data_IF_584607725392
#
_entry.id   IF_584607725392
#
_cell.length_a   1.000
_cell.length_b   1.000
_cell.length_c   1.000
_cell.angle_alpha   90.00
_cell.angle_beta   90.00
_cell.angle_gamma   90.00
#
_symmetry.space_group_name_H-M   'P 1'
#
loop_
_entity.id
_entity.type
_entity.pdbx_description
1 polymer ?
#
# COMPACT_ATOMS: atom_id res chain seq x y z
N UNK A 1 -28.92 16.54 47.05
CA UNK A 1 -30.38 16.69 46.21
C UNK A 1 -31.04 15.28 46.41
N UNK A 2 -32.03 15.61 46.69
CA UNK A 2 -32.84 14.13 46.85
C UNK A 2 -33.28 13.62 45.61
N UNK A 3 -33.59 12.59 45.22
CA UNK A 3 -34.12 12.07 43.55
C UNK A 3 -35.20 12.95 43.43
N UNK A 4 -36.34 13.34 44.24
CA UNK A 4 -37.21 13.49 43.58
C UNK A 4 -37.50 15.50 43.45
N UNK A 5 -36.21 16.36 44.32
CA UNK A 5 -36.16 17.48 43.83
C UNK A 5 -34.97 17.71 42.05
N UNK A 6 -34.32 16.52 41.99
CA UNK A 6 -33.47 16.77 40.18
C UNK A 6 -34.84 16.24 39.71
N UNK A 7 -35.44 15.03 39.69
CA UNK A 7 -35.88 14.89 38.63
C UNK A 7 -37.53 15.88 38.39
N UNK A 8 -37.54 17.06 39.58
CA UNK A 8 -38.34 17.86 39.00
C UNK A 8 -37.76 19.18 38.36
N UNK A 9 -36.27 19.37 38.63
CA UNK A 9 -35.09 20.22 37.72
C UNK A 9 -35.30 19.89 36.75
N UNK A 10 -34.66 18.70 36.08
CA UNK A 10 -34.63 18.02 34.77
C UNK A 10 -36.28 18.06 34.21
N UNK A 11 -37.08 17.96 34.54
CA UNK A 11 -38.31 18.16 34.06
C UNK A 11 -39.00 19.64 33.58
N UNK A 12 -37.91 20.95 34.24
CA UNK A 12 -38.44 22.23 34.05
C UNK A 12 -37.73 22.73 32.43
N UNK A 13 -38.25 23.63 32.51
CA UNK A 13 -38.05 24.16 31.09
C UNK A 13 -36.40 24.33 30.61
N UNK A 14 -35.69 25.10 31.92
CA UNK A 14 -34.53 24.89 32.02
C UNK A 14 -33.40 23.28 32.16
N UNK A 15 -33.83 22.50 33.04
CA UNK A 15 -33.57 21.35 32.81
C UNK A 15 -33.47 20.45 31.24
N UNK A 16 -34.66 20.32 30.88
CA UNK A 16 -35.05 20.01 29.45
C UNK A 16 -33.79 20.48 28.70
N UNK A 17 -33.52 21.86 28.57
CA UNK A 17 -32.64 22.79 27.78
C UNK A 17 -31.35 22.39 27.98
N UNK A 18 -31.06 21.72 29.42
CA UNK A 18 -29.42 21.68 29.33
C UNK A 18 -29.31 20.17 28.99
N UNK A 19 -30.49 19.07 29.14
CA UNK A 19 -30.35 18.09 28.79
C UNK A 19 -30.43 17.99 27.37
N UNK A 20 -30.76 18.60 26.53
CA UNK A 20 -30.90 18.73 25.03
C UNK A 20 -29.42 19.17 24.64
N UNK A 21 -28.70 20.23 25.35
CA UNK A 21 -27.42 20.52 25.21
C UNK A 21 -26.54 19.50 25.12
N UNK A 22 -26.68 18.90 26.70
CA UNK A 22 -25.19 17.56 27.28
C UNK A 22 -25.75 16.69 26.30
N UNK A 23 -26.99 16.38 25.31
CA UNK A 23 -26.96 14.95 24.44
C UNK A 23 -26.17 15.70 23.27
N UNK A 24 -26.45 17.22 23.12
CA UNK A 24 -25.34 17.92 21.51
C UNK A 24 -24.01 17.83 21.43
N UNK A 25 -23.72 17.86 22.83
CA UNK A 25 -22.07 17.86 23.56
C UNK A 25 -21.62 16.85 23.14
N UNK A 26 -22.63 15.23 23.84
CA UNK A 26 -22.43 14.44 23.82
C UNK A 26 -22.36 13.69 22.06
N UNK A 27 -23.33 14.07 21.40
CA UNK A 27 -22.70 13.56 20.14
C UNK A 27 -21.40 14.17 19.49
N UNK A 28 -21.84 15.51 19.63
CA UNK A 28 -20.21 16.00 19.00
C UNK A 28 -18.52 15.62 19.53
N UNK A 29 -18.44 14.57 21.10
CA UNK A 29 -17.99 14.28 21.36
C UNK A 29 -17.57 12.52 20.72
N UNK A 30 -18.77 12.09 20.57
CA UNK A 30 -18.46 10.63 19.92
C UNK A 30 -18.34 10.52 18.07
N UNK A 31 -18.53 11.77 17.70
CA UNK A 31 -18.78 11.80 16.29
C UNK A 31 -17.08 12.68 16.02
N UNK A 32 -16.74 13.07 16.81
CA UNK A 32 -15.07 13.11 17.20
C UNK A 32 -14.27 11.98 17.22
N UNK A 33 -14.80 11.04 18.53
CA UNK A 33 -14.18 9.95 19.13
C UNK A 33 -14.08 8.69 17.55
N UNK A 34 -15.15 8.95 16.91
CA UNK A 34 -15.21 8.19 15.50
C UNK A 34 -14.57 8.25 14.49
N UNK A 35 -13.97 9.89 14.33
CA UNK A 35 -13.27 10.32 13.53
C UNK A 35 -12.01 9.67 13.38
N UNK A 36 -11.30 10.24 15.12
CA UNK A 36 -9.85 9.82 15.18
C UNK A 36 -9.77 8.45 15.59
N UNK A 37 -11.09 7.45 15.58
CA UNK A 37 -11.13 5.92 15.41
C UNK A 37 -10.62 5.01 14.31
N UNK A 38 -11.36 6.13 13.17
CA UNK A 38 -11.18 5.88 11.39
C UNK A 38 -9.61 5.95 11.33
N UNK A 39 -8.99 7.20 11.16
CA UNK A 39 -7.87 7.74 11.54
C UNK A 39 -6.67 6.89 11.65
N UNK A 40 -7.40 6.19 13.10
CA UNK A 40 -6.11 4.78 13.70
C UNK A 40 -6.09 3.75 12.90
N UNK A 41 -7.15 3.41 12.04
CA UNK A 41 -7.82 2.25 11.92
C UNK A 41 -6.86 2.64 10.17
N UNK A 42 -7.17 3.29 9.65
CA UNK A 42 -6.74 4.19 8.32
C UNK A 42 -5.30 4.15 8.26
N UNK A 43 -4.35 4.21 9.32
CA UNK A 43 -2.49 4.51 9.73
C UNK A 43 -2.64 2.74 10.03
N UNK A 44 -3.17 2.02 10.67
CA UNK A 44 -2.92 0.86 10.95
C UNK A 44 -3.04 0.10 9.90
N UNK A 45 -4.01 0.27 8.49
CA UNK A 45 -3.87 -0.46 7.31
C UNK A 45 -2.67 0.05 6.39
N UNK A 46 -2.75 1.15 6.62
CA UNK A 46 -1.02 1.57 5.65
C UNK A 46 -0.25 0.90 6.54
N UNK A 47 0.24 0.78 7.89
CA UNK A 47 0.95 0.24 8.17
C UNK A 47 1.20 -1.36 7.92
N UNK A 48 -0.08 -1.76 7.97
CA UNK A 48 -0.23 -3.17 7.59
C UNK A 48 1.06 -3.65 6.02
N UNK A 49 -0.15 -2.65 5.37
CA UNK A 49 0.58 -2.91 3.75
C UNK A 49 2.00 -2.66 3.67
N UNK A 50 2.53 -1.48 4.43
CA UNK A 50 3.94 -0.91 4.28
C UNK A 50 4.80 -2.13 5.39
N UNK A 51 4.43 -3.14 5.77
CA UNK A 51 4.76 -4.05 6.76
C UNK A 51 5.02 -5.60 5.89
N UNK A 52 3.26 -5.81 5.10
CA UNK A 52 3.28 -7.15 5.20
C UNK A 52 3.21 -7.18 2.97
N UNK A 53 3.37 -6.10 2.46
CA UNK A 53 2.85 -5.71 0.94
C UNK A 53 1.88 -6.57 0.71
N UNK A 54 1.68 -6.50 -0.81
CA UNK A 54 0.63 -7.02 -1.33
C UNK A 54 0.39 -8.69 -1.61
N UNK A 55 1.41 -9.15 -1.55
CA UNK A 55 1.86 -10.28 -2.15
C UNK A 55 2.54 -11.46 -0.99
N UNK A 56 1.85 -11.20 0.35
CA UNK A 56 3.01 -12.48 1.30
C UNK A 56 2.09 -13.33 1.04
N UNK A 57 3.50 -14.24 1.04
CA UNK A 57 3.31 -16.10 1.10
C UNK A 57 2.50 -16.40 0.00
N UNK A 58 2.24 -15.95 -1.33
CA UNK A 58 1.65 -16.57 -2.37
C UNK A 58 2.76 -16.89 -3.74
N UNK A 59 2.19 -17.56 -4.35
CA UNK A 59 2.51 -17.77 -6.01
C UNK A 59 1.94 -16.82 -6.80
N UNK A 60 2.57 -16.11 -8.07
CA UNK A 60 2.07 -15.15 -8.65
C UNK A 60 3.15 -14.91 -9.85
N UNK A 61 2.58 -15.16 -11.03
CA UNK A 61 3.17 -14.26 -12.75
C UNK A 61 3.70 -13.02 -12.77
N UNK A 62 4.68 -12.90 -12.93
CA UNK A 62 5.65 -11.52 -13.12
C UNK A 62 6.04 -11.29 -14.36
N UNK A 63 6.00 -10.50 -15.52
CA UNK A 63 6.87 -9.94 -16.35
C UNK A 63 7.52 -8.66 -16.02
N UNK A 64 9.30 -9.27 -16.58
CA UNK A 64 10.38 -8.78 -16.47
C UNK A 64 10.42 -8.06 -18.04
N UNK A 65 10.20 -7.19 -18.22
CA UNK A 65 11.41 -6.87 -19.61
C UNK A 65 10.56 -7.80 -20.81
N UNK A 66 9.01 -8.39 -21.08
CA UNK A 66 8.59 -8.81 -21.86
C UNK A 66 8.52 -10.68 -21.47
N UNK A 67 9.49 -11.15 -20.32
CA UNK A 67 9.51 -12.43 -20.27
C UNK A 67 8.94 -12.56 -18.87
N UNK A 68 8.18 -13.75 -18.92
CA UNK A 68 7.62 -14.26 -17.80
C UNK A 68 8.12 -15.24 -16.73
N UNK A 69 7.83 -14.99 -15.78
CA UNK A 69 8.74 -15.22 -14.54
C UNK A 69 7.60 -15.89 -13.41
N UNK A 70 7.44 -16.99 -12.82
CA UNK A 70 6.83 -17.29 -11.80
C UNK A 70 7.26 -16.84 -10.91
N UNK A 71 7.01 -16.16 -9.85
CA UNK A 71 7.47 -15.93 -8.44
C UNK A 71 7.01 -16.31 -7.61
N UNK A 72 7.11 -17.19 -6.75
CA UNK A 72 7.14 -17.26 -5.27
C UNK A 72 7.17 -16.22 -3.81
N UNK A 73 6.63 -15.78 -3.29
CA UNK A 73 6.86 -14.84 -1.97
C UNK A 73 6.47 -15.50 -0.54
N UNK A 74 7.40 -15.12 0.16
CA UNK A 74 6.99 -15.54 1.47
C UNK A 74 6.90 -14.63 2.31
N UNK A 75 7.32 -14.38 3.66
CA UNK A 75 6.69 -13.38 4.52
C UNK A 75 7.17 -11.74 4.21
N UNK A 76 6.62 -11.42 4.64
CA UNK A 76 6.26 -9.74 4.16
C UNK A 76 6.23 -9.35 2.89
N UNK A 77 6.21 -10.30 1.54
CA UNK A 77 5.42 -9.87 0.19
C UNK A 77 7.40 -10.11 0.02
N UNK A 78 8.17 -10.88 0.69
CA UNK A 78 9.90 -11.08 0.23
C UNK A 78 9.86 -12.02 -0.62
N UNK A 79 9.98 -11.40 -2.07
CA UNK A 79 10.42 -12.91 -2.93
C UNK A 79 11.49 -13.89 -2.86
N UNK A 80 10.94 -14.92 -2.92
CA UNK A 80 12.35 -16.11 -2.34
C UNK A 80 12.28 -16.92 -3.60
N UNK A 81 11.77 -16.94 -4.60
CA UNK A 81 12.27 -17.48 -5.92
C UNK A 81 11.45 -16.87 -7.13
N UNK A 82 12.32 -16.52 -8.09
CA UNK A 82 12.05 -15.73 -9.77
C UNK A 82 12.69 -17.09 -10.27
N UNK A 83 11.70 -17.57 -11.38
CA UNK A 83 11.96 -18.47 -12.54
C UNK A 83 11.54 -18.32 -13.52
N UNK A 84 12.27 -17.98 -15.19
CA UNK A 84 11.69 -17.45 -16.09
C UNK A 84 10.59 -18.70 -16.15
N UNK A 85 9.57 -18.53 -17.07
CA UNK A 85 8.46 -19.69 -17.59
C UNK A 85 9.44 -19.96 -18.88
N UNK A 86 9.76 -21.42 -19.22
CA UNK A 86 10.00 -22.03 -20.66
C UNK A 86 8.86 -23.21 -20.62
N UNK A 87 9.26 -23.98 -21.81
CA UNK A 87 8.34 -25.06 -22.60
C UNK A 87 8.43 -25.68 -21.44
N UNK A 88 9.47 -26.36 -20.85
CA UNK A 88 9.98 -27.51 -19.78
C UNK A 88 9.14 -26.65 -18.27
N UNK A 89 9.31 -25.70 -17.49
CA UNK A 89 8.99 -25.09 -16.66
C UNK A 89 7.35 -24.87 -16.52
N UNK A 90 6.79 -24.60 -17.57
CA UNK A 90 5.40 -24.45 -17.90
C UNK A 90 4.43 -25.82 -17.74
N UNK A 91 5.41 -26.83 -18.20
CA UNK A 91 4.75 -28.36 -17.89
C UNK A 91 4.26 -28.49 -16.14
N UNK A 92 5.26 -28.08 -15.38
CA UNK A 92 5.53 -28.15 -13.58
C UNK A 92 4.59 -26.79 -13.34
N UNK A 93 4.23 -25.92 -14.07
CA UNK A 93 3.48 -24.61 -12.93
C UNK A 93 1.90 -25.23 -12.33
N UNK A 94 1.45 -24.58 -11.26
CA UNK A 94 0.04 -24.87 -10.60
C UNK A 94 -0.97 -24.69 -11.69
N UNK A 95 -1.71 -25.46 -12.01
CA UNK A 95 -2.83 -25.42 -12.66
C UNK A 95 -3.57 -23.72 -12.33
N UNK A 96 -3.64 -23.47 -11.21
CA UNK A 96 -4.14 -21.85 -11.22
C UNK A 96 -3.57 -21.08 -11.83
N UNK A 97 -2.04 -21.36 -12.29
CA UNK A 97 -1.05 -20.27 -12.85
C UNK A 97 -0.93 -20.52 -14.08
N UNK A 98 -1.61 -21.85 -14.66
CA UNK A 98 -1.71 -21.63 -15.96
C UNK A 98 -2.68 -21.24 -16.43
N UNK A 99 -4.15 -21.32 -15.50
CA UNK A 99 -5.61 -20.55 -15.59
C UNK A 99 -5.19 -18.82 -15.86
N UNK A 100 -3.99 -18.58 -15.06
CA UNK A 100 -4.10 -17.34 -15.34
C UNK A 100 -2.79 -16.37 -16.40
N UNK A 101 -2.03 -17.39 -17.23
CA UNK A 101 -1.26 -17.26 -18.03
C UNK A 101 -2.63 -17.48 -19.41
N UNK A 102 -3.64 -18.53 -19.55
CA UNK A 102 -4.33 -18.39 -20.27
C UNK A 102 -5.28 -16.87 -19.88
N UNK A 103 -5.70 -16.61 -19.05
CA UNK A 103 -6.61 -15.15 -19.14
C UNK A 103 -5.51 -14.23 -19.62
N UNK A 104 -4.43 -13.97 -19.21
CA UNK A 104 -3.68 -12.53 -19.39
C UNK A 104 -2.63 -12.64 -20.59
N UNK A 105 -2.51 -13.91 -20.61
CA UNK A 105 -1.34 -14.00 -21.68
C UNK A 105 -1.43 -15.08 -22.83
N UNK A 106 -2.73 -14.89 -23.87
CA UNK A 106 -3.16 -16.38 -24.18
C UNK A 106 -2.19 -16.89 -25.41
N UNK A 107 -1.54 -15.63 -26.24
CA UNK A 107 -0.70 -16.14 -27.44
C UNK A 107 0.64 -17.05 -26.98
N UNK A 108 1.28 -16.20 -25.50
CA UNK A 108 2.12 -16.98 -24.90
C UNK A 108 1.59 -17.86 -24.21
N UNK A 109 0.93 -18.59 -23.65
CA UNK A 109 0.41 -19.59 -23.20
C UNK A 109 0.66 -21.05 -24.57
N UNK A 110 -0.27 -20.21 -25.99
CA UNK A 110 -0.76 -21.23 -26.75
C UNK A 110 1.32 -21.59 -27.48
N UNK A 111 1.75 -20.17 -27.55
CA UNK A 111 3.13 -20.65 -27.77
C UNK A 111 4.33 -21.86 -26.51
N UNK A 112 3.79 -21.56 -25.54
CA UNK A 112 4.39 -22.72 -24.44
C UNK A 112 4.03 -24.26 -24.59
N UNK A 113 2.24 -23.79 -25.01
CA UNK A 113 2.00 -25.46 -25.58
C UNK A 113 2.26 -25.98 -26.74
N UNK A 114 3.01 -25.33 -27.47
CA UNK A 114 3.62 -26.14 -28.58
C UNK A 114 4.87 -26.33 -28.63
N UNK A 115 5.31 -25.85 -27.40
CA UNK A 115 7.09 -25.69 -27.37
C UNK A 115 7.65 -24.41 -28.17
N UNK A 116 7.02 -23.72 -28.66
CA UNK A 116 7.18 -22.62 -29.90
C UNK A 116 7.61 -21.44 -28.64
N UNK A 117 7.94 -21.32 -27.23
CA UNK A 117 8.00 -20.17 -26.65
C UNK A 117 9.48 -19.95 -26.65
N UNK A 118 10.12 -18.68 -27.09
CA UNK A 118 11.95 -18.48 -26.86
C UNK A 118 11.66 -17.53 -26.67
N UNK A 119 11.85 -16.92 -25.50
CA UNK A 119 12.09 -15.39 -24.90
C UNK A 119 13.25 -15.54 -24.27
N UNK A 120 13.93 -14.68 -25.65
CA UNK A 120 15.81 -14.78 -24.35
C UNK A 120 15.24 -13.34 -23.59
N UNK A 121 15.81 -13.81 -21.95
CA UNK A 121 16.12 -12.66 -20.89
C UNK A 121 17.01 -11.49 -21.97
N UNK A 122 16.37 -10.65 -21.45
CA UNK A 122 17.38 -8.88 -21.37
C UNK A 122 18.44 -8.51 -20.90
N UNK A 123 18.93 -8.17 -20.89
CA UNK A 123 20.07 -7.57 -19.61
C UNK A 123 19.01 -7.08 -18.23
N UNK A 124 17.95 -6.03 -18.86
CA UNK A 124 17.19 -5.29 -17.92
C UNK A 124 16.23 -6.65 -17.14
N UNK A 125 15.90 -7.77 -17.77
CA UNK A 125 15.25 -8.85 -17.00
C UNK A 125 16.31 -9.44 -16.28
N UNK A 126 17.29 -9.76 -16.29
CA UNK A 126 18.36 -9.91 -15.27
C UNK A 126 18.80 -8.95 -14.01
N UNK A 127 18.49 -7.78 -14.33
CA UNK A 127 18.61 -6.75 -13.55
C UNK A 127 17.47 -6.94 -12.47
N UNK A 128 15.99 -6.80 -13.12
CA UNK A 128 15.02 -7.43 -12.72
C UNK A 128 14.84 -8.56 -12.00
N UNK A 129 15.96 -9.56 -12.04
CA UNK A 129 15.65 -10.65 -11.41
C UNK A 129 16.58 -10.32 -10.08
N UNK A 130 17.94 -9.54 -10.26
CA UNK A 130 18.61 -8.95 -8.91
C UNK A 130 18.02 -8.31 -8.14
N UNK A 131 17.07 -7.13 -8.60
CA UNK A 131 16.58 -7.02 -7.67
C UNK A 131 14.82 -7.74 -6.78
N UNK A 132 14.96 -9.03 -7.18
CA UNK A 132 14.21 -9.75 -6.41
C UNK A 132 14.63 -10.19 -5.10
N UNK A 133 16.08 -10.30 -5.19
CA UNK A 133 16.69 -10.98 -3.80
C UNK A 133 16.91 -9.59 -3.14
N UNK A 134 16.89 -8.50 -3.46
CA UNK A 134 17.00 -7.31 -2.56
C UNK A 134 15.72 -6.92 -2.16
N UNK A 135 14.89 -6.77 -3.08
CA UNK A 135 13.32 -5.59 -2.82
C UNK A 135 12.42 -6.87 -2.35
N UNK A 136 11.16 -6.27 -2.14
CA UNK A 136 9.72 -6.77 -2.03
C UNK A 136 9.35 -7.34 -3.11
N UNK A 137 8.09 -7.50 -3.13
CA UNK A 137 7.21 -8.23 -4.23
C UNK A 137 6.96 -6.89 -5.15
N UNK A 138 6.41 -5.49 -4.19
CA UNK A 138 5.79 -4.48 -4.66
C UNK A 138 6.87 -3.44 -5.10
N UNK A 139 8.19 -3.35 -4.95
CA UNK A 139 8.80 -2.60 -5.27
C UNK A 139 9.44 -3.05 -6.75
N UNK A 140 9.50 -4.54 -6.77
CA UNK A 140 9.91 -5.08 -7.54
C UNK A 140 8.74 -5.10 -9.04
N UNK A 141 7.56 -5.79 -8.78
CA UNK A 141 6.65 -5.07 -10.12
C UNK A 141 6.94 -3.49 -10.14
N UNK A 142 6.98 -2.36 -9.27
CA UNK A 142 6.95 -1.27 -9.67
C UNK A 142 8.30 -0.78 -10.52
N UNK A 143 9.46 -1.33 -10.44
CA UNK A 143 10.36 -1.47 -11.13
C UNK A 143 10.69 -2.52 -12.41
N UNK A 144 9.78 -3.32 -12.19
CA UNK A 144 9.52 -4.17 -13.83
C UNK A 144 8.40 -3.11 -14.80
N UNK A 145 7.65 -2.42 -13.88
CA UNK A 145 6.40 -2.09 -14.58
C UNK A 145 6.65 -0.35 -15.03
N UNK A 146 7.94 -0.12 -14.80
CA UNK A 146 8.53 1.43 -14.98
C UNK A 146 8.66 1.90 -16.67
N UNK A 147 7.89 3.12 -17.73
CA UNK A 147 8.05 3.10 -18.61
C UNK A 147 9.31 3.52 -19.22
N UNK A 148 9.79 2.64 -20.05
CA UNK A 148 11.68 2.79 -20.39
C UNK A 148 11.65 3.53 -21.72
N UNK A 149 10.72 4.23 -22.30
CA UNK A 149 11.06 4.81 -23.58
C UNK A 149 9.78 5.58 -24.38
N UNK A 150 10.38 6.83 -24.25
CA UNK A 150 9.15 7.60 -25.00
C UNK A 150 8.66 7.46 -27.01
N UNK A 151 9.75 6.36 -27.01
CA UNK A 151 9.34 5.66 -28.49
C UNK A 151 8.49 4.94 -28.26
N UNK A 152 7.47 5.24 -29.29
CA UNK A 152 6.64 3.93 -29.55
C UNK A 152 6.35 2.90 -29.98
N UNK A 153 7.89 2.75 -30.79
CA UNK A 153 8.31 1.26 -31.44
C UNK A 153 8.92 0.36 -30.50
N UNK A 154 8.96 0.86 -29.14
CA UNK A 154 10.13 0.46 -28.31
C UNK A 154 8.95 -0.56 -26.93
N UNK A 155 9.32 -1.87 -26.56
CA UNK A 155 8.53 -2.30 -25.18
C UNK A 155 8.53 -1.01 -24.05
N UNK A 156 7.59 -1.08 -23.16
CA UNK A 156 7.16 -0.32 -22.15
C UNK A 156 7.10 1.45 -23.00
N UNK A 157 6.65 1.59 -23.80
CA UNK A 157 6.60 3.13 -24.31
C UNK A 157 5.41 3.57 -23.24
N UNK A 158 5.59 4.85 -23.11
CA UNK A 158 5.01 5.74 -22.26
C UNK A 158 5.17 7.45 -23.22
N UNK A 159 3.92 8.11 -23.54
CA UNK A 159 4.39 9.37 -24.46
C UNK A 159 4.56 9.97 -23.50
N UNK A 160 4.89 9.98 -22.08
CA UNK A 160 5.29 10.92 -21.08
C UNK A 160 6.08 10.06 -20.02
N UNK A 161 6.91 9.22 -20.45
CA UNK A 161 7.48 8.41 -19.72
C UNK A 161 8.80 9.58 -18.63
N UNK A 162 9.14 10.52 -18.85
CA UNK A 162 9.43 11.47 -17.80
C UNK A 162 8.70 11.95 -16.96
N UNK A 163 7.48 11.83 -16.66
CA UNK A 163 6.40 12.37 -15.54
C UNK A 163 6.61 11.07 -14.51
N UNK A 164 6.88 10.16 -14.53
CA UNK A 164 7.22 8.54 -13.99
C UNK A 164 8.42 8.50 -13.32
N UNK A 165 9.20 9.31 -13.47
CA UNK A 165 10.56 9.64 -12.40
C UNK A 165 10.84 11.09 -11.90
N UNK A 166 11.33 10.92 -10.70
CA UNK A 166 12.05 12.68 -10.09
C UNK A 166 13.06 12.68 -10.40
N UNK A 167 14.16 12.31 -11.21
CA UNK A 167 15.42 12.50 -11.46
C UNK A 167 15.87 12.16 -12.63
N UNK A 168 16.57 12.66 -13.46
CA UNK A 168 17.29 11.71 -14.74
C UNK A 168 17.70 10.76 -14.42
N UNK A 169 18.82 10.77 -12.86
CA UNK A 169 19.43 9.19 -12.69
C UNK A 169 18.87 8.40 -12.44
N UNK A 170 17.11 8.53 -12.10
CA UNK A 170 16.21 7.71 -11.41
C UNK A 170 16.00 7.18 -13.25
N UNK A 171 15.54 7.71 -13.80
CA UNK A 171 14.71 7.44 -15.57
C UNK A 171 16.21 6.59 -15.63
N UNK A 172 17.48 6.21 -15.39
CA UNK A 172 18.66 6.06 -16.08
C UNK A 172 18.72 4.52 -15.44
N UNK A 173 18.53 4.42 -14.26
CA UNK A 173 18.42 3.57 -13.02
C UNK A 173 16.78 2.52 -13.31
N UNK A 174 15.94 3.31 -14.20
CA UNK A 174 14.42 2.84 -14.20
C UNK A 174 14.03 2.45 -13.13
N UNK A 175 14.49 3.69 -11.79
CA UNK A 175 13.56 3.40 -10.79
C UNK A 175 12.19 4.72 -10.90
N UNK A 176 11.11 4.03 -11.07
CA UNK A 176 10.19 4.86 -11.37
C UNK A 176 9.99 5.94 -9.63
N UNK A 177 8.61 6.95 -9.71
CA UNK A 177 8.37 7.27 -8.67
C UNK A 177 7.63 6.38 -7.82
N UNK A 178 7.05 5.49 -8.16
CA UNK A 178 6.20 4.99 -7.40
C UNK A 178 7.29 3.73 -6.67
N UNK A 179 8.07 3.25 -7.27
CA UNK A 179 9.22 2.27 -6.78
C UNK A 179 10.56 3.06 -5.68
N UNK A 180 10.10 4.75 -5.68
CA UNK A 180 10.75 5.48 -4.79
C UNK A 180 9.77 5.69 -3.44
N UNK A 181 8.50 5.97 -3.77
CA UNK A 181 7.50 5.85 -2.82
C UNK A 181 7.45 4.40 -2.07
N UNK A 182 7.55 3.21 -2.71
CA UNK A 182 7.54 2.10 -2.14
C UNK A 182 8.85 1.86 -1.28
N UNK A 183 10.01 1.85 -1.38
CA UNK A 183 11.32 1.57 -1.12
C UNK A 183 11.73 3.07 -0.05
N UNK A 184 10.84 3.80 0.37
CA UNK A 184 10.63 4.82 1.30
C UNK A 184 9.88 4.10 2.71
N UNK A 185 8.23 3.39 2.14
CA UNK A 185 7.09 3.15 2.85
C UNK A 185 7.87 1.71 3.70
N UNK A 186 8.68 0.80 2.52
CA UNK A 186 9.28 -0.39 3.18
C UNK A 186 10.24 -0.14 3.99
N UNK A 187 10.85 0.85 3.96
CA UNK A 187 12.10 1.12 5.30
C UNK A 187 11.79 1.24 6.36
N UNK A 188 12.89 0.51 6.85
CA UNK A 188 13.23 0.49 8.68
C UNK A 188 12.44 1.66 9.21
N UNK A 189 13.05 2.67 9.10
CA UNK A 189 13.13 3.75 9.25
C UNK A 189 11.39 4.52 9.62
N UNK A 190 11.10 4.42 8.61
CA UNK A 190 9.72 4.40 8.03
C UNK A 190 8.79 3.58 8.67
N UNK A 191 8.94 2.54 8.89
CA UNK A 191 7.90 1.65 9.46
C UNK A 191 8.04 1.65 11.44
N UNK A 192 9.11 2.26 11.74
CA UNK A 192 9.70 2.43 13.17
C UNK A 192 8.69 3.71 13.61
N UNK A 193 9.01 4.77 12.64
CA UNK A 193 8.64 6.01 12.26
C UNK A 193 6.66 6.05 12.38
N UNK A 194 6.29 4.82 11.79
CA UNK A 194 4.69 5.14 11.62
C UNK A 194 3.88 4.13 12.98
N UNK A 195 4.48 3.49 13.28
CA UNK A 195 4.67 2.38 14.40
C UNK A 195 4.31 3.06 15.46
N UNK A 196 5.17 4.21 15.51
CA UNK A 196 5.08 5.24 16.69
C UNK A 196 4.41 6.33 16.76
N UNK A 197 3.72 6.54 15.55
CA UNK A 197 2.87 7.47 15.16
C UNK A 197 1.64 6.93 15.42
N UNK A 198 1.13 5.69 15.26
CA UNK A 198 -0.40 4.76 15.96
C UNK A 198 -0.29 4.85 17.21
N UNK A 199 0.83 4.34 18.19
CA UNK A 199 1.06 4.23 19.12
C UNK A 199 0.76 5.71 19.79
N UNK A 200 1.12 6.82 19.37
CA UNK A 200 0.66 8.19 19.87
C UNK A 200 -0.48 8.43 19.82
N UNK A 201 -0.95 8.30 18.95
CA UNK A 201 -2.65 8.47 18.09
C UNK A 201 -3.64 7.24 19.06
N UNK A 202 -3.04 6.55 19.23
CA UNK A 202 -3.72 5.25 20.54
C UNK A 202 -3.69 6.15 21.73
N UNK A 203 -2.84 6.79 22.43
CA UNK A 203 -2.81 7.21 23.83
C UNK A 203 -3.64 8.36 23.91
N UNK A 204 -3.42 8.85 22.61
CA UNK A 204 -4.17 10.27 22.71
C UNK A 204 -5.97 10.09 22.35
N UNK A 205 -5.89 8.67 22.08
CA UNK A 205 -7.31 8.98 21.69
C UNK A 205 -8.30 7.96 23.30
N UNK A 206 -7.13 6.98 23.76
CA UNK A 206 -8.02 6.71 24.97
C UNK A 206 -7.92 8.07 26.11
N UNK A 207 -6.65 8.47 26.02
CA UNK A 207 -6.83 9.96 27.01
C UNK A 207 -8.21 10.91 26.68
N UNK A 208 -8.55 11.13 25.77
CA UNK A 208 -9.43 11.55 25.22
C UNK A 208 -10.82 10.78 25.90
N UNK A 209 -11.15 9.98 25.60
CA UNK A 209 -12.23 8.91 25.68
C UNK A 209 -12.13 8.86 27.55
N UNK A 210 -11.10 8.61 27.35
CA UNK A 210 -11.36 8.63 29.75
C UNK A 210 -11.20 10.35 30.12
N UNK A 211 -10.55 11.24 29.50
CA UNK A 211 -11.41 12.88 29.88
C UNK A 211 -12.49 13.21 29.73
N UNK A 212 -13.07 12.59 28.85
CA UNK A 212 -14.29 13.34 28.54
C UNK A 212 -14.95 14.61 27.74
N UNK A 213 -13.40 15.15 27.49
CA UNK A 213 -13.33 16.64 26.87
C UNK A 213 -12.55 16.24 25.53
N UNK A 214 -13.18 17.42 24.77
CA UNK A 214 -12.57 17.06 23.05
C UNK A 214 -11.36 18.31 23.30
N UNK A 215 -10.25 17.14 22.87
CA UNK A 215 -9.06 18.00 22.72
C UNK A 215 -8.82 17.97 21.15
N UNK A 216 -8.10 18.40 20.73
CA UNK A 216 -7.55 18.62 19.55
C UNK A 216 -6.60 17.61 18.86
N UNK A 217 -7.23 16.87 18.30
CA UNK A 217 -6.63 15.61 17.73
C UNK A 217 -4.96 15.94 17.13
N UNK A 218 -4.11 15.21 17.60
CA UNK A 218 -2.72 15.46 16.85
C UNK A 218 -2.62 14.44 16.02
N UNK A 219 -3.24 15.22 14.52
CA UNK A 219 -2.70 14.07 13.44
C UNK A 219 -1.41 13.78 13.13
N UNK A 220 -1.08 13.16 13.73
CA UNK A 220 0.83 12.73 13.39
C UNK A 220 0.96 12.14 11.70
N UNK A 221 0.26 12.34 11.01
CA UNK A 221 0.29 12.19 9.60
C UNK A 221 0.22 13.51 8.74
N UNK A 222 -0.43 14.80 9.36
CA UNK A 222 -1.07 15.87 8.19
C UNK A 222 0.25 16.73 8.07
N UNK A 223 1.47 16.34 8.85
CA UNK A 223 2.73 17.08 8.70
C UNK A 223 3.49 17.50 7.05
N UNK A 224 2.74 16.28 6.39
CA UNK A 224 3.49 16.49 4.89
C UNK A 224 2.87 17.13 3.89
N UNK A 225 1.50 18.10 4.06
CA UNK A 225 0.95 18.32 3.53
C UNK A 225 1.55 20.11 3.42
N UNK A 226 2.48 20.32 4.51
CA UNK A 226 3.51 21.78 3.87
C UNK A 226 3.94 22.16 3.10
N UNK A 227 3.05 22.98 1.91
CA UNK A 227 3.25 23.72 0.73
C UNK A 227 4.75 24.22 0.84
N UNK A 228 5.67 24.47 -0.15
CA UNK A 228 6.76 25.59 0.05
C UNK A 228 5.89 26.51 0.15
N UNK A 229 6.46 28.01 0.04
CA UNK A 229 5.72 29.18 -0.16
C UNK A 229 7.03 29.81 -1.13
N UNK A 230 6.70 30.60 -2.23
CA UNK A 230 7.56 31.19 -3.43
C UNK A 230 6.54 31.68 -3.92
#
# INVERSE_FOLDING_TARGET
>A
MNVNQMNIFLNSRVGKRLIKQAEAEEKVFQDHLQLQATKIAEAKESYDFMFNGTASNTERIMEFDGALLYVTTGDRSRITSAKPITNESFKELPIEMVAHLKANHPVVTLKLQHGQYNDKLTERAFELMEATERYPYDVVQALASAPQSDDRNKPHYNVDAWKHYSTTENRTDGISKRAEELLNAFSESNLIDVNRRILAMEDDFETVKEGGTIKDFVDHFADNSGGEPA
#
